data_IF_781093898398
#
_entry.id   IF_781093898398
#
_cell.length_a   1.000
_cell.length_b   1.000
_cell.length_c   1.000
_cell.angle_alpha   90.00
_cell.angle_beta   90.00
_cell.angle_gamma   90.00
#
_symmetry.space_group_name_H-M   'P 1'
#
loop_
_entity.id
_entity.type
_entity.pdbx_description
1 polymer ?
#
# COMPACT_ATOMS: atom_id res chain seq x y z
N UNK A 1 -18.51 8.76 -2.56
CA UNK A 1 -17.02 9.32 -2.23
C UNK A 1 -16.20 8.51 -1.67
N UNK A 2 -14.79 9.13 -2.04
CA UNK A 2 -13.67 8.25 -1.91
C UNK A 2 -13.26 8.14 -0.19
N UNK A 3 -13.01 7.25 0.53
CA UNK A 3 -12.40 7.33 2.19
C UNK A 3 -11.00 7.01 2.23
N UNK A 4 -10.26 6.99 2.92
CA UNK A 4 -9.14 6.45 3.38
C UNK A 4 -9.11 6.68 4.93
N UNK A 5 -8.83 5.04 5.07
CA UNK A 5 -9.11 4.29 6.53
C UNK A 5 -7.64 4.40 6.93
N UNK A 6 -7.75 4.59 8.57
CA UNK A 6 -6.39 3.85 9.06
C UNK A 6 -6.69 3.40 10.30
N UNK A 7 -6.85 1.75 10.29
CA UNK A 7 -6.85 1.05 11.86
C UNK A 7 -5.64 0.33 12.08
N UNK A 8 -4.78 0.60 13.43
CA UNK A 8 -3.84 -0.05 14.65
C UNK A 8 -4.76 -1.19 14.53
N UNK A 9 -4.01 -2.13 14.84
CA UNK A 9 -4.12 -3.77 15.12
C UNK A 9 -2.83 -4.20 15.59
N UNK A 10 -3.03 -4.97 16.52
CA UNK A 10 -1.98 -5.40 17.07
C UNK A 10 -1.72 -6.99 16.94
N UNK A 11 -0.66 -6.93 16.30
CA UNK A 11 -0.56 -7.78 15.52
C UNK A 11 1.10 -8.29 15.13
N UNK A 12 1.34 -9.28 16.17
CA UNK A 12 2.76 -9.99 17.04
C UNK A 12 3.44 -10.88 16.24
N UNK A 13 2.72 -11.66 15.22
CA UNK A 13 3.11 -12.67 13.99
C UNK A 13 3.33 -12.30 12.65
N UNK A 14 3.88 -12.78 11.35
CA UNK A 14 3.49 -12.50 10.09
C UNK A 14 2.53 -13.24 9.63
N UNK A 15 2.41 -14.05 10.43
CA UNK A 15 0.69 -14.93 10.12
C UNK A 15 -0.47 -14.02 10.42
N UNK A 16 -0.80 -13.25 11.45
CA UNK A 16 -1.24 -12.21 12.16
C UNK A 16 -1.51 -10.70 11.17
N UNK A 17 -0.15 -10.93 10.33
CA UNK A 17 -0.15 -9.63 9.37
C UNK A 17 -1.19 -10.46 7.72
N UNK A 18 -0.68 -11.01 7.64
CA UNK A 18 -1.43 -12.37 6.01
C UNK A 18 -3.17 -12.16 6.45
N UNK A 19 -3.20 -12.64 7.82
CA UNK A 19 -4.99 -12.62 8.30
C UNK A 19 -5.21 -11.40 8.11
N UNK A 20 -4.71 -10.18 8.51
CA UNK A 20 -5.38 -8.92 9.14
C UNK A 20 -5.43 -8.10 7.00
N UNK A 21 -4.28 -8.00 6.18
CA UNK A 21 -4.29 -7.43 4.88
C UNK A 21 -5.45 -8.63 4.34
N UNK A 22 -5.44 -10.10 4.35
CA UNK A 22 -6.79 -10.82 3.90
C UNK A 22 -7.95 -10.50 4.18
N UNK A 23 -8.66 -10.05 5.68
CA UNK A 23 -9.83 -9.57 5.98
C UNK A 23 -9.91 -8.33 5.72
N UNK A 24 -9.13 -6.98 5.35
CA UNK A 24 -9.59 -5.92 4.79
C UNK A 24 -9.55 -6.09 3.46
N UNK A 25 -8.74 -7.44 2.79
CA UNK A 25 -8.95 -7.08 1.16
C UNK A 25 -10.24 -7.28 0.50
N UNK A 26 -10.82 -8.86 1.68
CA UNK A 26 -12.13 -9.17 1.27
C UNK A 26 -13.26 -8.11 1.79
N UNK A 27 -12.80 -6.87 2.47
CA UNK A 27 -14.02 -6.14 2.45
C UNK A 27 -14.74 -5.31 1.58
N UNK A 28 -16.30 -5.03 1.72
CA UNK A 28 -17.01 -4.56 0.83
C UNK A 28 -16.24 -3.14 0.62
N UNK A 29 -16.11 -1.94 -0.46
CA UNK A 29 -16.00 -1.16 -0.45
C UNK A 29 -14.19 -0.92 -0.77
N UNK A 30 -13.46 -1.57 -0.55
CA UNK A 30 -11.98 -1.61 0.09
C UNK A 30 -11.51 -2.03 -1.43
N UNK A 31 -10.67 -0.61 -2.24
CA UNK A 31 -10.24 -0.85 -3.31
C UNK A 31 -8.82 -1.07 -3.11
N UNK A 32 -7.74 -1.11 -1.80
CA UNK A 32 -6.49 -1.07 -1.32
C UNK A 32 -6.31 -1.13 -0.18
N UNK A 33 -5.24 -1.90 0.18
CA UNK A 33 -5.20 -2.29 1.53
C UNK A 33 -3.71 -2.18 1.58
N UNK A 34 -3.17 -1.85 2.62
CA UNK A 34 -1.18 -2.00 2.93
C UNK A 34 -0.98 -1.59 4.46
N UNK A 35 0.13 -2.43 4.89
CA UNK A 35 0.49 -2.09 5.93
C UNK A 35 1.44 -0.62 6.25
N UNK A 36 1.03 -0.20 7.32
CA UNK A 36 1.47 1.02 7.76
C UNK A 36 2.69 1.23 9.06
N UNK A 37 3.47 2.26 9.03
CA UNK A 37 4.06 2.50 10.20
C UNK A 37 4.92 1.90 10.45
N UNK A 38 6.24 2.25 11.30
CA UNK A 38 7.34 1.89 11.65
C UNK A 38 7.01 -0.05 11.68
N UNK A 39 6.40 -0.34 13.12
CA UNK A 39 6.29 -1.71 13.31
C UNK A 39 4.99 -2.54 12.36
N UNK A 40 4.86 -2.12 11.31
CA UNK A 40 3.64 -2.56 10.50
C UNK A 40 2.73 -2.55 10.83
N UNK A 41 2.35 -2.16 12.39
CA UNK A 41 0.82 -2.64 12.51
C UNK A 41 -0.04 -1.90 12.53
N UNK A 42 -0.51 -1.08 11.70
CA UNK A 42 -1.39 -0.27 11.45
C UNK A 42 -1.62 -0.74 9.53
N UNK A 43 -3.09 -0.58 9.61
CA UNK A 43 -3.90 -1.14 8.13
C UNK A 43 -4.32 0.28 7.72
N UNK A 44 -3.69 0.79 6.12
CA UNK A 44 -4.37 1.59 5.36
C UNK A 44 -5.02 1.07 4.39
N UNK A 45 -6.11 1.53 4.58
CA UNK A 45 -7.18 1.29 3.61
C UNK A 45 -7.71 2.34 3.04
N UNK A 46 -7.81 1.99 1.65
CA UNK A 46 -8.47 3.11 0.40
C UNK A 46 -9.72 2.13 -0.02
N UNK A 47 -10.71 3.04 -0.26
CA UNK A 47 -12.26 2.82 -1.17
C UNK A 47 -13.48 3.62 -1.00
N UNK A 48 -14.46 2.93 -1.06
CA UNK A 48 -15.64 3.77 -1.49
C UNK A 48 -17.02 2.74 -0.80
N UNK A 49 -17.42 3.58 -0.10
CA UNK A 49 -18.54 3.09 1.01
C UNK A 49 -18.28 1.87 1.76
N UNK A 50 -16.93 2.60 2.38
CA UNK A 50 -16.27 1.12 3.25
C UNK A 50 -17.11 1.08 4.44
N UNK A 51 -18.26 0.06 5.58
CA UNK A 51 -18.29 0.29 6.37
C UNK A 51 -16.67 -0.03 7.57
N UNK A 52 -16.62 1.00 8.33
CA UNK A 52 -15.70 0.92 9.17
C UNK A 52 -15.99 0.14 10.17
N UNK A 53 -17.00 0.05 10.38
CA UNK A 53 -17.46 -0.67 11.78
C UNK A 53 -17.37 -1.99 11.30
N UNK A 54 -17.82 -2.64 10.64
CA UNK A 54 -18.06 -4.09 10.36
C UNK A 54 -16.88 -4.44 10.14
N UNK A 55 -16.03 -3.90 9.37
CA UNK A 55 -14.81 -4.20 8.79
C UNK A 55 -13.99 -3.81 10.30
N UNK A 56 -14.16 -3.26 11.39
CA UNK A 56 -13.21 -3.39 12.61
C UNK A 56 -13.60 -4.43 13.49
N UNK A 57 -14.92 -4.20 13.41
CA UNK A 57 -15.51 -5.74 13.75
C UNK A 57 -14.73 -6.97 13.20
N UNK A 58 -14.81 -7.18 12.34
CA UNK A 58 -14.28 -8.51 11.36
C UNK A 58 -12.48 -8.48 12.01
N UNK A 59 -12.00 -7.85 11.96
CA UNK A 59 -10.32 -7.33 12.60
C UNK A 59 -10.69 -7.89 14.14
N UNK A 60 -11.09 -7.69 15.19
CA UNK A 60 -11.38 -7.76 16.47
C UNK A 60 -11.75 -9.17 16.16
N UNK A 61 -12.58 -9.77 15.82
CA UNK A 61 -13.25 -11.40 15.58
C UNK A 61 -11.81 -12.01 15.20
N UNK A 62 -10.96 -11.67 14.40
CA UNK A 62 -9.73 -12.92 13.92
C UNK A 62 -8.55 -12.46 14.45
N UNK A 63 -8.48 -11.11 15.18
CA UNK A 63 -7.55 -10.61 15.56
C UNK A 63 -7.58 -10.00 17.32
N UNK A 64 -6.78 -10.09 18.18
CA UNK A 64 -7.43 -9.74 19.28
C UNK A 64 -7.73 -8.33 19.40
N UNK A 65 -7.01 -7.54 18.92
CA UNK A 65 -7.62 -5.72 19.58
C UNK A 65 -6.87 -5.21 17.39
N UNK A 66 -8.25 -4.05 17.95
CA UNK A 66 -8.51 -3.73 16.47
C UNK A 66 -8.74 -2.09 17.02
N UNK A 67 -8.32 -1.33 16.92
CA UNK A 67 -8.65 0.47 16.83
C UNK A 67 -8.55 1.09 15.40
N UNK A 68 -9.38 1.98 15.41
CA UNK A 68 -9.16 3.09 14.76
C UNK A 68 -9.03 4.29 14.50
N UNK A 69 -7.76 5.00 13.52
CA UNK A 69 -7.08 6.23 14.52
C UNK A 69 -7.58 6.70 12.87
N UNK A 70 -7.84 6.90 11.96
CA UNK A 70 -8.26 8.05 11.05
C UNK A 70 -9.20 7.24 10.24
N UNK A 71 -10.42 8.03 10.11
CA UNK A 71 -11.25 8.11 8.98
C UNK A 71 -11.39 9.45 7.88
N UNK A 72 -10.94 9.52 6.93
CA UNK A 72 -10.67 10.65 6.03
C UNK A 72 -11.45 10.50 4.88
N UNK A 73 -12.70 11.85 4.89
CA UNK A 73 -13.57 11.46 3.42
C UNK A 73 -11.92 11.92 2.46
N UNK A 74 -11.60 11.20 1.32
CA UNK A 74 -10.77 11.93 0.01
C UNK A 74 -12.32 12.84 -1.01
N UNK A 75 -12.54 14.08 -0.71
CA UNK A 75 -12.74 14.38 -1.28
C UNK A 75 -11.92 14.95 -2.39
N UNK A 76 -12.37 14.78 -3.96
CA UNK A 76 -11.86 15.17 -5.16
C UNK A 76 -11.57 16.25 -5.42
N UNK A 77 -10.03 16.52 -5.00
CA UNK A 77 -9.76 18.29 -5.60
C UNK A 77 -10.15 18.71 -6.66
N UNK A 78 -11.10 19.81 -7.21
CA UNK A 78 -11.19 20.48 -8.21
C UNK A 78 -9.84 21.24 -9.04
N UNK A 79 -9.68 21.06 -9.83
CA UNK A 79 -8.64 20.77 -10.97
C UNK A 79 -7.97 22.12 -10.40
N UNK A 80 -6.14 21.93 -10.51
CA UNK A 80 -5.30 22.58 -9.76
C UNK A 80 -5.30 23.84 -10.05
N UNK A 81 -5.10 24.29 -8.61
CA UNK A 81 -4.41 25.85 -8.81
C UNK A 81 -3.20 26.11 -9.16
N UNK A 82 -2.50 26.85 -10.08
CA UNK A 82 -1.32 27.14 -10.19
C UNK A 82 -0.15 27.08 -8.78
N UNK A 83 1.21 26.48 -9.50
CA UNK A 83 2.00 26.08 -8.44
C UNK A 83 2.47 27.50 -8.02
N UNK A 84 2.50 27.75 -6.67
CA UNK A 84 3.42 28.63 -6.00
C UNK A 84 4.37 28.23 -5.85
N UNK A 85 5.80 29.97 -5.78
CA UNK A 85 6.92 29.35 -6.51
C UNK A 85 7.50 28.73 -5.09
N UNK A 86 8.96 27.97 -5.02
CA UNK A 86 9.72 27.22 -4.48
C UNK A 86 10.68 27.89 -3.54
N UNK A 87 10.77 27.55 -2.40
CA UNK A 87 11.29 28.38 -1.36
C UNK A 87 12.77 27.19 -1.00
N UNK A 88 13.63 27.45 -1.33
CA UNK A 88 15.08 26.23 -0.97
C UNK A 88 15.18 26.28 0.86
N UNK A 89 15.25 24.80 1.60
CA UNK A 89 15.75 24.68 2.72
C UNK A 89 16.09 23.16 2.42
N UNK A 90 17.39 23.08 2.91
CA UNK A 90 18.87 22.55 2.90
C UNK A 90 18.71 21.18 2.79
N UNK A 91 19.83 20.61 2.12
CA UNK A 91 20.34 19.43 1.48
C UNK A 91 20.73 18.74 3.04
N UNK A 92 20.37 17.73 3.62
CA UNK A 92 21.73 16.60 4.68
C UNK A 92 21.41 15.34 3.39
N UNK A 93 22.74 15.16 3.11
CA UNK A 93 22.98 13.82 2.70
C UNK A 93 22.95 12.66 4.24
N UNK A 94 22.45 11.83 4.13
CA UNK A 94 23.18 10.52 4.14
C UNK A 94 22.78 8.96 3.71
N UNK A 95 23.75 8.13 3.74
CA UNK A 95 24.26 7.46 2.64
C UNK A 95 23.26 6.30 2.46
N UNK A 96 23.48 5.66 1.17
CA UNK A 96 22.55 4.50 0.86
C UNK A 96 22.92 3.26 1.40
N UNK A 97 22.27 2.63 1.71
CA UNK A 97 22.07 1.37 1.66
C UNK A 97 21.18 0.25 1.34
N UNK A 98 20.37 -0.31 0.06
CA UNK A 98 18.82 -1.17 0.29
C UNK A 98 19.13 -2.46 1.00
N UNK A 99 18.54 -2.42 1.74
CA UNK A 99 18.20 -3.95 2.28
C UNK A 99 16.89 -4.91 1.39
N UNK A 100 17.27 -6.20 1.21
CA UNK A 100 17.17 -7.10 -0.27
C UNK A 100 15.22 -6.91 0.19
N UNK A 101 14.60 -6.42 -0.58
CA UNK A 101 13.21 -6.78 -0.58
C UNK A 101 12.69 -7.69 -1.64
N UNK A 102 13.18 -9.14 -1.47
CA UNK A 102 12.76 -10.36 -2.49
C UNK A 102 11.11 -9.88 -3.34
N UNK A 103 10.80 -9.51 -4.21
CA UNK A 103 9.61 -9.54 -4.85
C UNK A 103 9.34 -11.14 -5.53
N UNK A 104 8.83 -11.73 -4.64
CA UNK A 104 8.20 -13.06 -5.41
C UNK A 104 6.62 -13.06 -6.10
N UNK A 105 7.10 -12.78 -7.78
CA UNK A 105 5.96 -12.43 -8.21
C UNK A 105 5.33 -14.23 -8.26
N UNK A 106 4.28 -14.80 -7.71
CA UNK A 106 3.62 -15.66 -7.86
C UNK A 106 3.44 -15.84 -9.41
N UNK A 107 4.28 -16.46 -10.59
CA UNK A 107 3.68 -17.12 -11.58
C UNK A 107 2.75 -18.12 -11.60
N UNK A 108 1.53 -17.50 -11.99
CA UNK A 108 0.30 -18.64 -12.44
C UNK A 108 0.69 -18.84 -13.79
N UNK A 109 0.68 -20.30 -14.12
CA UNK A 109 0.78 -20.92 -15.82
C UNK A 109 0.22 -20.86 -16.58
N UNK A 110 0.35 -20.51 -18.04
CA UNK A 110 0.48 -21.09 -19.24
C UNK A 110 -0.74 -20.33 -19.94
N UNK A 111 -1.10 -20.69 -21.58
CA UNK A 111 0.10 -21.38 -21.89
C UNK A 111 -0.22 -20.30 -23.77
N UNK A 112 0.50 -20.58 -24.61
CA UNK A 112 0.26 -20.42 -26.10
C UNK A 112 1.25 -19.48 -26.67
N UNK A 113 2.26 -19.76 -27.46
CA UNK A 113 2.46 -19.47 -29.19
C UNK A 113 3.45 -18.41 -29.64
N UNK A 114 4.47 -18.42 -30.20
CA UNK A 114 5.15 -18.19 -31.18
C UNK A 114 5.19 -16.61 -30.90
N UNK A 115 6.94 -16.71 -31.84
CA UNK A 115 7.62 -15.69 -31.73
C UNK A 115 7.84 -14.22 -31.55
N UNK A 116 9.22 -14.38 -31.45
CA UNK A 116 9.70 -13.08 -31.36
C UNK A 116 9.52 -11.62 -31.54
N UNK A 117 10.42 -11.19 -30.28
CA UNK A 117 10.86 -9.72 -30.60
C UNK A 117 11.90 -9.49 -30.05
N UNK A 118 12.68 -9.49 -30.82
CA UNK A 118 14.40 -8.95 -30.78
C UNK A 118 14.04 -7.30 -30.65
N UNK A 119 15.31 -6.45 -29.81
CA UNK A 119 15.52 -5.25 -29.63
C UNK A 119 15.70 -4.37 -28.51
N UNK A 120 16.71 -3.67 -28.82
CA UNK A 120 18.26 -3.36 -28.57
C UNK A 120 18.71 -2.40 -27.37
N UNK A 121 19.33 -3.08 -26.95
CA UNK A 121 20.29 -2.24 -25.32
C UNK A 121 21.66 -1.39 -26.44
N UNK A 122 21.39 0.28 -26.48
CA UNK A 122 22.55 0.57 -26.32
C UNK A 122 23.33 0.55 -25.05
N UNK A 123 24.18 -0.17 -25.85
CA UNK A 123 25.71 0.47 -24.73
C UNK A 123 26.61 1.83 -24.62
N UNK A 124 26.54 1.89 -23.44
CA UNK A 124 27.38 3.23 -22.42
C UNK A 124 28.60 2.58 -21.98
N UNK A 125 29.46 3.10 -23.14
CA UNK A 125 30.92 3.16 -22.84
C UNK A 125 31.26 3.97 -21.87
N UNK A 126 32.12 3.74 -20.50
CA UNK A 126 32.60 4.22 -19.84
C UNK A 126 34.04 4.94 -19.91
N UNK A 127 34.48 6.12 -20.01
CA UNK A 127 35.58 6.26 -19.90
C UNK A 127 36.07 7.40 -18.55
#
# INVERSE_FOLDING_TARGET
>A
MKQKIVIKVSMHCSKCRTVALQVAAVAYGVNSVALHGPEKDKLMILGEGVDVACLTEALRKKLCHATIEIVEEVKEPSPPKPPAPPTPSPQIIYCQQPPQFECYRVGGLTPTSSLGVVLVLPTVRVR
#
